data_IF_748853227883
#
_entry.id   IF_748853227883
#
_cell.length_a   1.000
_cell.length_b   1.000
_cell.length_c   1.000
_cell.angle_alpha   90.00
_cell.angle_beta   90.00
_cell.angle_gamma   90.00
#
_symmetry.space_group_name_H-M   'P 1'
#
loop_
_entity.id
_entity.type
_entity.pdbx_description
1 polymer ?
#
# COMPACT_ATOMS: atom_id res chain seq x y z
N UNK A 1 27.48 31.35 -14.90
CA UNK A 1 28.87 30.05 -14.45
C UNK A 1 29.88 30.65 -14.68
N UNK A 2 30.55 31.09 -15.86
CA UNK A 2 31.69 31.56 -16.00
C UNK A 2 32.35 32.66 -14.87
N UNK A 3 31.49 33.81 -15.03
CA UNK A 3 31.86 34.73 -14.36
C UNK A 3 31.77 34.62 -12.63
N UNK A 4 31.43 33.24 -12.63
CA UNK A 4 30.85 32.89 -11.11
C UNK A 4 32.17 31.80 -10.65
N UNK A 5 32.40 31.49 -11.33
CA UNK A 5 33.66 30.51 -11.25
C UNK A 5 35.11 31.58 -10.99
N UNK A 6 34.89 32.57 -11.91
CA UNK A 6 36.08 33.63 -11.98
C UNK A 6 35.86 34.46 -10.75
N UNK A 7 35.06 34.44 -9.76
CA UNK A 7 34.95 35.71 -8.77
C UNK A 7 34.92 34.66 -7.28
N UNK A 8 34.86 33.38 -7.84
CA UNK A 8 34.92 32.38 -6.43
C UNK A 8 36.50 31.78 -6.30
N UNK A 9 36.97 31.98 -7.93
CA UNK A 9 38.75 32.50 -8.00
C UNK A 9 39.16 33.09 -7.09
N UNK A 10 38.62 33.77 -7.81
CA UNK A 10 39.08 35.35 -6.98
C UNK A 10 39.54 35.68 -5.55
N UNK A 11 38.02 34.85 -4.93
CA UNK A 11 37.56 35.24 -3.60
C UNK A 11 38.21 33.82 -3.01
N UNK A 12 39.04 32.91 -3.66
CA UNK A 12 39.91 31.99 -2.89
C UNK A 12 41.31 32.34 -3.12
N UNK A 13 41.79 33.05 -3.94
CA UNK A 13 42.83 33.47 -4.29
C UNK A 13 43.12 34.89 -2.91
N UNK A 14 42.48 35.61 -2.80
CA UNK A 14 42.49 36.42 -1.41
C UNK A 14 42.06 35.74 -0.14
N UNK A 15 41.77 34.56 -0.28
CA UNK A 15 41.82 33.74 0.79
C UNK A 15 42.92 32.68 1.10
N UNK A 16 44.01 33.09 0.32
CA UNK A 16 45.36 32.47 0.23
C UNK A 16 45.41 30.50 -0.18
N UNK A 17 44.34 30.63 -0.73
CA UNK A 17 43.83 29.20 -0.94
C UNK A 17 44.02 29.07 -2.75
N UNK A 18 45.03 28.50 -2.66
CA UNK A 18 45.42 28.01 -4.49
C UNK A 18 44.98 26.78 -5.14
N UNK A 19 44.34 25.75 -4.23
CA UNK A 19 43.65 24.50 -4.83
C UNK A 19 42.67 25.05 -6.00
N UNK A 20 42.83 24.27 -6.94
CA UNK A 20 41.87 24.21 -8.23
C UNK A 20 40.76 24.57 -7.89
N UNK A 21 39.35 24.76 -8.52
CA UNK A 21 38.61 24.93 -7.91
C UNK A 21 37.85 23.63 -8.91
N UNK A 22 37.14 22.95 -8.03
CA UNK A 22 36.79 21.32 -8.18
C UNK A 22 37.51 20.44 -7.88
N UNK A 23 38.65 20.46 -7.34
CA UNK A 23 39.93 19.46 -7.18
C UNK A 23 39.65 18.95 -5.37
N UNK A 24 39.04 17.41 -5.31
CA UNK A 24 38.59 16.57 -4.28
C UNK A 24 37.27 17.07 -3.75
N UNK A 25 36.56 17.96 -4.70
CA UNK A 25 35.21 18.30 -4.31
C UNK A 25 33.94 17.81 -5.09
N UNK A 26 33.43 16.99 -3.77
CA UNK A 26 32.72 16.01 -4.56
C UNK A 26 30.93 16.51 -5.04
N UNK A 27 30.38 16.18 -5.65
CA UNK A 27 29.08 16.30 -5.97
C UNK A 27 27.82 17.47 -5.27
N UNK A 28 28.40 17.51 -3.53
CA UNK A 28 27.71 18.21 -2.66
C UNK A 28 28.20 19.92 -3.31
N UNK A 29 29.59 20.14 -3.27
CA UNK A 29 30.27 21.60 -4.32
C UNK A 29 29.53 22.10 -5.38
N UNK A 30 29.23 20.98 -6.02
CA UNK A 30 28.84 21.36 -7.38
C UNK A 30 27.24 21.99 -7.32
N UNK A 31 26.25 21.18 -5.99
CA UNK A 31 25.16 20.95 -6.40
C UNK A 31 24.97 22.92 -5.29
N UNK A 32 26.06 22.82 -4.48
CA UNK A 32 25.80 24.65 -3.69
C UNK A 32 26.70 25.43 -4.63
N UNK A 33 27.16 25.33 -5.24
CA UNK A 33 27.34 26.46 -6.96
C UNK A 33 26.23 26.68 -7.63
N UNK A 34 25.28 25.34 -8.05
CA UNK A 34 24.21 25.53 -8.53
C UNK A 34 23.07 26.19 -7.65
N UNK A 35 22.67 26.17 -6.69
CA UNK A 35 21.84 26.83 -5.86
C UNK A 35 22.09 28.20 -5.81
N UNK A 36 23.59 28.75 -5.95
CA UNK A 36 23.67 30.46 -5.68
C UNK A 36 23.81 30.99 -7.45
N UNK A 37 24.33 29.79 -8.33
CA UNK A 37 23.32 30.33 -9.58
C UNK A 37 21.93 30.75 -10.05
N UNK A 38 21.40 29.75 -9.30
CA UNK A 38 19.77 29.98 -9.27
C UNK A 38 19.47 31.21 -8.73
N UNK A 39 19.70 31.39 -7.48
CA UNK A 39 19.25 32.48 -6.50
C UNK A 39 19.32 33.96 -7.40
N UNK A 40 21.04 34.09 -7.95
CA UNK A 40 20.82 35.08 -8.59
C UNK A 40 20.23 34.90 -9.96
N UNK A 41 20.01 34.17 -10.84
CA UNK A 41 19.00 33.80 -11.90
C UNK A 41 17.98 34.28 -11.61
N UNK A 42 17.14 34.18 -10.77
CA UNK A 42 16.32 34.71 -10.27
C UNK A 42 15.85 36.22 -9.60
N UNK A 43 16.99 36.38 -8.97
CA UNK A 43 16.83 37.79 -8.38
C UNK A 43 16.43 38.70 -9.91
N UNK A 44 17.92 38.44 -10.96
CA UNK A 44 17.61 39.15 -12.02
C UNK A 44 16.68 38.84 -12.99
N UNK A 45 15.48 38.20 -12.47
CA UNK A 45 14.45 38.09 -13.70
C UNK A 45 14.95 37.60 -14.67
N UNK A 46 15.47 36.59 -14.81
CA UNK A 46 16.25 36.36 -16.22
C UNK A 46 15.66 35.05 -16.83
N UNK A 47 15.39 34.24 -16.51
CA UNK A 47 14.95 33.01 -16.42
C UNK A 47 13.69 32.52 -15.45
N UNK A 48 12.47 31.76 -15.94
CA UNK A 48 11.10 31.62 -15.61
C UNK A 48 11.22 30.03 -14.88
N UNK A 49 12.39 29.85 -15.17
CA UNK A 49 12.16 28.04 -14.65
C UNK A 49 12.84 27.58 -15.52
N UNK A 50 13.22 26.03 -15.51
CA UNK A 50 14.25 25.29 -16.16
C UNK A 50 13.58 24.06 -16.57
N UNK A 51 13.32 24.55 -18.40
CA UNK A 51 12.93 23.61 -19.34
C UNK A 51 13.13 22.05 -19.30
N UNK A 52 11.77 21.48 -19.64
CA UNK A 52 12.11 19.79 -19.70
C UNK A 52 12.79 19.13 -20.13
N UNK A 53 13.56 19.58 -21.46
CA UNK A 53 14.60 18.91 -21.69
C UNK A 53 16.05 19.12 -20.94
N UNK A 54 16.05 19.90 -20.06
CA UNK A 54 17.78 20.30 -19.56
C UNK A 54 18.38 18.80 -18.88
N UNK A 55 19.60 18.61 -19.11
CA UNK A 55 20.13 17.61 -18.04
C UNK A 55 21.98 18.51 -18.35
N UNK A 56 22.40 18.56 -16.95
CA UNK A 56 23.47 19.56 -16.58
C UNK A 56 24.37 17.96 -16.29
N UNK A 57 25.44 18.10 -17.58
CA UNK A 57 26.42 16.93 -17.24
C UNK A 57 27.95 17.45 -16.05
N UNK A 58 28.13 17.05 -15.16
CA UNK A 58 29.31 17.15 -14.57
C UNK A 58 30.97 16.28 -15.06
N UNK A 59 31.14 17.13 -15.37
CA UNK A 59 32.82 16.87 -15.98
C UNK A 59 33.88 17.12 -14.99
N UNK A 60 34.31 16.09 -14.32
CA UNK A 60 35.36 15.95 -13.11
C UNK A 60 37.05 15.60 -13.95
N UNK A 61 37.65 16.37 -14.04
CA UNK A 61 39.11 15.71 -14.27
C UNK A 61 40.04 15.76 -13.29
N UNK A 62 40.82 14.19 -13.04
CA UNK A 62 41.64 14.41 -12.31
C UNK A 62 42.95 14.35 -12.99
N UNK A 63 43.55 15.25 -12.25
CA UNK A 63 45.56 14.98 -12.75
C UNK A 63 46.10 13.92 -12.09
N UNK A 64 45.49 12.70 -12.05
CA UNK A 64 46.08 11.23 -11.87
C UNK A 64 47.28 11.30 -13.23
N UNK A 65 47.97 10.40 -13.07
CA UNK A 65 48.58 9.71 -14.34
C UNK A 65 48.13 8.29 -14.26
N UNK A 66 47.77 7.55 -15.19
CA UNK A 66 47.11 8.32 -16.07
C UNK A 66 45.62 9.20 -15.87
N UNK A 67 45.51 10.21 -16.77
CA UNK A 67 44.25 11.18 -16.61
C UNK A 67 43.00 10.48 -16.27
N UNK A 68 42.93 10.74 -15.47
CA UNK A 68 41.02 10.22 -15.59
C UNK A 68 39.80 10.96 -15.87
N UNK A 69 38.97 11.01 -16.42
CA UNK A 69 37.56 11.92 -16.48
C UNK A 69 36.58 11.36 -15.80
N UNK A 70 35.71 11.95 -14.86
CA UNK A 70 34.39 11.12 -14.88
C UNK A 70 33.58 12.05 -15.03
N UNK A 71 32.12 11.46 -15.42
CA UNK A 71 31.35 12.72 -15.77
C UNK A 71 30.13 12.12 -14.75
N UNK A 72 29.67 13.24 -14.12
CA UNK A 72 28.36 12.77 -13.63
C UNK A 72 26.75 14.06 -13.69
N UNK A 73 25.45 13.02 -14.42
CA UNK A 73 24.63 13.90 -14.56
C UNK A 73 23.76 13.99 -13.09
N UNK A 74 23.63 15.26 -13.36
CA UNK A 74 22.50 15.82 -12.76
C UNK A 74 20.97 16.02 -13.27
N UNK A 75 19.88 15.36 -12.80
CA UNK A 75 18.95 14.49 -13.59
C UNK A 75 18.14 15.89 -13.84
N UNK A 76 17.32 15.97 -14.64
CA UNK A 76 16.12 17.80 -14.68
C UNK A 76 15.40 17.58 -13.21
N UNK A 77 14.47 16.43 -13.29
CA UNK A 77 13.63 16.64 -11.77
C UNK A 77 14.89 16.84 -10.91
N UNK A 78 15.96 16.66 -10.41
CA UNK A 78 16.80 17.66 -9.14
C UNK A 78 16.99 18.94 -9.44
N UNK A 79 17.13 19.53 -10.68
CA UNK A 79 17.06 21.06 -11.22
C UNK A 79 16.35 21.87 -10.86
N UNK A 80 14.94 20.94 -11.07
CA UNK A 80 13.71 21.72 -11.15
C UNK A 80 13.42 22.16 -9.20
N UNK A 81 13.36 21.02 -8.64
CA UNK A 81 13.33 21.25 -7.52
C UNK A 81 14.47 21.95 -6.43
N UNK A 82 15.52 22.05 -7.03
CA UNK A 82 16.45 22.83 -6.66
C UNK A 82 16.20 24.24 -7.18
N UNK A 83 15.85 24.89 -7.65
CA UNK A 83 15.52 25.79 -8.85
C UNK A 83 14.19 26.57 -7.45
N UNK A 84 13.05 25.63 -7.47
CA UNK A 84 12.05 25.94 -6.50
C UNK A 84 12.17 26.23 -5.33
N UNK A 85 13.24 25.48 -4.58
CA UNK A 85 13.64 25.64 -3.27
C UNK A 85 14.06 26.82 -3.40
N UNK A 86 14.76 27.37 -3.79
CA UNK A 86 15.77 28.41 -3.75
C UNK A 86 14.53 29.72 -4.40
N UNK A 87 14.08 29.48 -5.35
CA UNK A 87 12.89 30.63 -5.01
C UNK A 87 11.83 30.60 -3.99
N UNK A 88 11.69 29.97 -3.14
CA UNK A 88 10.91 29.73 -1.74
C UNK A 88 12.11 30.49 -0.39
N UNK A 89 13.13 30.78 -0.76
CA UNK A 89 14.48 30.84 0.05
C UNK A 89 15.04 30.23 1.34
N UNK A 90 15.23 28.87 0.04
CA UNK A 90 15.52 27.66 0.94
C UNK A 90 17.16 27.22 0.83
N UNK A 91 17.60 27.68 -0.06
CA UNK A 91 19.18 27.76 -0.07
C UNK A 91 20.18 27.24 1.21
N UNK A 92 19.78 28.03 1.86
CA UNK A 92 20.61 27.54 3.13
C UNK A 92 20.56 26.75 3.52
N UNK A 93 19.16 26.40 3.89
CA UNK A 93 18.83 24.98 4.80
C UNK A 93 19.50 24.01 3.70
N UNK A 94 18.77 24.04 2.47
CA UNK A 94 19.29 22.55 1.75
C UNK A 94 21.50 22.65 1.44
N UNK A 95 21.92 23.45 1.36
CA UNK A 95 23.30 23.85 1.77
C UNK A 95 23.63 22.99 2.86
N UNK A 96 23.25 23.30 3.76
CA UNK A 96 23.43 22.35 5.46
C UNK A 96 23.01 21.17 5.29
N UNK A 97 21.77 20.89 4.93
CA UNK A 97 21.18 19.61 4.67
C UNK A 97 21.96 18.64 3.59
N UNK A 98 22.45 19.34 2.73
CA UNK A 98 23.86 18.38 2.03
C UNK A 98 24.98 18.14 2.42
N UNK A 99 25.42 19.12 3.55
CA UNK A 99 26.63 18.89 3.69
C UNK A 99 26.80 18.07 4.66
N UNK A 100 25.67 17.97 5.47
CA UNK A 100 25.68 16.65 6.57
C UNK A 100 24.96 15.31 5.95
N UNK A 101 24.84 15.33 4.31
CA UNK A 101 24.16 13.87 3.95
C UNK A 101 25.13 12.61 4.10
N UNK A 102 24.90 11.39 4.71
CA UNK A 102 25.40 10.37 4.63
C UNK A 102 25.92 9.61 2.90
N UNK A 103 26.73 8.86 3.04
CA UNK A 103 27.20 8.25 1.56
C UNK A 103 26.22 7.17 1.13
N UNK A 104 25.50 6.65 2.05
CA UNK A 104 24.37 5.54 1.41
C UNK A 104 23.52 5.99 1.18
N UNK A 105 22.86 6.83 1.04
CA UNK A 105 21.35 7.42 -0.10
C UNK A 105 21.82 8.58 0.12
N UNK A 106 22.25 9.12 -0.99
CA UNK A 106 22.76 11.01 -1.74
C UNK A 106 21.36 11.25 -1.88
N UNK A 107 20.93 12.83 -1.58
CA UNK A 107 20.04 13.78 -1.92
C UNK A 107 19.12 13.64 -3.37
N UNK A 108 19.92 13.56 -4.40
CA UNK A 108 19.98 13.67 -5.55
C UNK A 108 19.36 12.76 -6.23
N UNK A 109 19.97 11.35 -5.71
CA UNK A 109 19.38 10.35 -6.10
C UNK A 109 17.60 10.09 -5.71
N UNK A 110 17.36 10.04 -4.39
CA UNK A 110 16.34 10.59 -3.72
C UNK A 110 15.05 11.13 -4.53
N UNK A 111 15.87 12.63 -4.93
CA UNK A 111 14.35 13.22 -5.62
C UNK A 111 14.44 12.67 -7.15
N UNK A 112 15.60 11.98 -7.62
CA UNK A 112 15.25 10.88 -9.50
C UNK A 112 14.41 10.16 -9.11
N UNK A 113 14.99 8.81 -8.36
CA UNK A 113 13.68 7.74 -7.92
C UNK A 113 12.18 8.62 -7.41
N UNK A 114 12.12 9.42 -6.89
CA UNK A 114 10.66 10.32 -6.41
C UNK A 114 10.71 9.65 -5.22
N UNK A 115 11.81 9.36 -4.21
CA UNK A 115 11.39 8.47 -2.75
C UNK A 115 11.81 9.35 -1.76
N UNK A 116 11.47 9.09 -0.83
CA UNK A 116 11.49 9.71 0.46
C UNK A 116 12.91 9.99 0.82
N UNK A 117 13.54 10.79 1.20
CA UNK A 117 14.62 11.15 1.96
C UNK A 117 15.02 11.46 3.70
N UNK A 118 15.82 10.17 4.17
CA UNK A 118 15.91 9.87 5.35
C UNK A 118 16.56 11.68 6.00
N UNK A 119 17.30 11.94 5.73
CA UNK A 119 17.62 13.37 6.14
C UNK A 119 16.72 14.74 6.23
N UNK A 120 15.70 13.87 5.89
CA UNK A 120 14.80 15.65 6.21
C UNK A 120 13.89 15.32 7.60
N UNK A 121 14.22 13.84 7.86
CA UNK A 121 12.88 13.97 9.39
C UNK A 121 14.51 13.72 10.63
N UNK A 122 13.57 14.39 11.40
CA UNK A 122 14.44 14.48 12.83
C UNK A 122 14.87 13.38 13.64
N UNK A 123 16.00 13.17 13.92
CA UNK A 123 16.83 12.00 14.59
C UNK A 123 18.01 12.38 15.44
N UNK A 124 17.78 11.77 16.99
CA UNK A 124 18.45 12.42 17.71
C UNK A 124 18.75 13.74 17.98
N UNK A 125 19.78 14.63 17.71
CA UNK A 125 20.06 15.75 18.01
C UNK A 125 19.85 16.45 16.94
N UNK A 126 19.44 15.77 15.74
CA UNK A 126 19.20 16.66 14.35
C UNK A 126 18.01 16.88 14.24
N UNK A 127 17.19 18.51 14.58
CA UNK A 127 16.03 18.84 14.07
C UNK A 127 15.59 17.84 12.69
N UNK A 128 15.78 17.94 11.79
CA UNK A 128 15.71 17.66 10.14
C UNK A 128 15.61 18.50 9.46
N UNK A 129 14.68 18.87 8.85
CA UNK A 129 14.41 19.83 7.54
C UNK A 129 12.91 20.30 8.17
N UNK A 130 12.88 21.83 8.45
CA UNK A 130 11.91 23.18 8.00
C UNK A 130 10.42 22.50 7.85
N UNK A 131 9.45 23.08 8.34
CA UNK A 131 8.63 22.48 7.68
C UNK A 131 7.93 22.81 6.40
N UNK A 132 8.49 24.03 6.10
CA UNK A 132 8.78 24.72 4.41
C UNK A 132 9.53 23.88 3.32
N UNK A 133 10.59 23.37 3.60
CA UNK A 133 11.33 22.28 3.05
C UNK A 133 11.18 21.05 2.74
N UNK A 134 10.30 20.79 3.84
CA UNK A 134 9.55 19.06 4.11
C UNK A 134 8.34 19.02 3.13
N UNK A 135 7.44 20.11 3.56
CA UNK A 135 6.44 20.35 2.31
C UNK A 135 6.82 20.44 1.19
N UNK A 136 7.82 21.33 0.40
CA UNK A 136 7.79 21.44 -0.70
C UNK A 136 8.68 20.25 -1.44
N UNK A 137 9.08 19.26 -0.33
CA UNK A 137 10.10 17.83 -0.71
C UNK A 137 8.78 17.01 -0.96
N UNK A 138 8.16 16.98 -0.56
CA UNK A 138 6.95 15.67 0.26
C UNK A 138 5.96 15.64 -1.23
N UNK A 139 5.71 17.18 -1.45
CA UNK A 139 4.84 17.33 -2.62
C UNK A 139 5.54 17.48 -4.29
N UNK A 140 6.70 17.84 -4.12
CA UNK A 140 7.24 18.07 -5.22
C UNK A 140 8.21 16.71 -6.13
N UNK A 141 8.43 16.32 -4.86
CA UNK A 141 9.56 14.35 -4.95
C UNK A 141 8.85 13.14 -4.80
N UNK A 142 7.79 13.54 -3.97
CA UNK A 142 6.95 12.05 -3.62
C UNK A 142 5.56 11.98 -3.66
N UNK A 143 5.43 13.39 -4.90
CA UNK A 143 3.78 13.26 -5.18
C UNK A 143 3.12 13.18 -4.19
N UNK A 144 2.83 13.44 -3.11
CA UNK A 144 1.90 13.70 -2.07
C UNK A 144 1.12 15.02 -1.93
N UNK A 145 -0.29 15.14 -1.95
CA UNK A 145 -0.79 16.28 -1.80
C UNK A 145 -1.10 16.72 -0.73
N UNK A 146 -1.43 18.38 -0.89
CA UNK A 146 -1.34 19.24 0.11
C UNK A 146 -2.36 18.77 1.35
N UNK A 147 -3.38 18.36 0.92
CA UNK A 147 -4.38 17.53 2.00
C UNK A 147 -3.73 15.82 2.47
N UNK A 148 -2.78 15.44 2.15
CA UNK A 148 -2.31 14.36 2.88
C UNK A 148 -1.17 14.89 3.85
N UNK A 149 -0.74 16.17 3.61
CA UNK A 149 0.09 16.70 4.27
C UNK A 149 -0.53 17.60 5.84
N UNK A 150 -1.54 17.91 5.60
CA UNK A 150 -2.59 18.56 6.59
C UNK A 150 -3.35 17.40 7.45
N UNK A 151 -3.43 16.09 6.60
CA UNK A 151 -3.98 15.09 7.21
C UNK A 151 -3.46 14.87 8.07
N UNK A 152 -2.15 13.79 8.12
CA UNK A 152 -0.69 13.71 8.85
C UNK A 152 -0.27 14.74 9.70
N UNK A 153 -0.79 16.44 9.82
CA UNK A 153 -0.49 17.34 10.79
C UNK A 153 -1.45 17.30 11.78
N UNK A 154 -2.78 17.28 11.06
CA UNK A 154 -4.02 16.72 12.31
C UNK A 154 -4.14 15.77 12.75
N UNK A 155 -3.71 14.56 12.48
CA UNK A 155 -3.31 13.49 13.59
C UNK A 155 -2.47 13.32 14.26
N UNK A 156 -1.26 14.17 14.14
CA UNK A 156 -0.37 14.34 15.22
C UNK A 156 -0.84 15.82 15.24
N UNK A 157 -1.31 16.40 15.76
CA UNK A 157 -1.69 17.21 16.34
C UNK A 157 -3.25 17.15 17.60
N UNK A 158 -3.59 16.47 16.99
CA UNK A 158 -4.79 15.67 17.76
C UNK A 158 -4.17 14.66 18.68
N UNK A 159 -3.56 14.03 18.79
CA UNK A 159 -2.45 12.97 19.65
C UNK A 159 -1.71 13.50 20.08
N UNK A 160 -0.98 14.25 20.02
CA UNK A 160 -0.32 15.19 20.82
C UNK A 160 -0.81 15.82 22.21
N UNK A 161 -2.47 16.18 21.91
CA UNK A 161 -3.29 16.61 23.24
C UNK A 161 -3.63 15.62 23.76
N UNK A 162 -3.45 14.20 23.51
CA UNK A 162 -4.63 13.41 24.68
C UNK A 162 -2.98 12.23 25.25
N UNK A 163 -1.74 12.91 25.25
CA UNK A 163 -0.58 12.38 25.65
C UNK A 163 0.48 13.16 26.15
N UNK A 164 0.35 12.51 27.38
CA UNK A 164 1.81 13.32 28.27
C UNK A 164 2.88 13.66 27.59
N UNK A 165 3.53 14.76 28.54
CA UNK A 165 4.80 14.57 27.35
C UNK A 165 6.04 13.60 27.37
N UNK A 166 5.59 12.50 28.72
CA UNK A 166 6.61 11.65 28.58
C UNK A 166 6.34 10.52 27.29
N UNK A 167 5.07 10.19 26.78
CA UNK A 167 4.47 9.44 25.98
C UNK A 167 4.95 10.01 24.35
N UNK A 168 4.68 11.41 24.80
CA UNK A 168 4.48 12.31 23.31
C UNK A 168 6.57 12.31 23.06
N UNK A 169 7.31 12.19 23.39
CA UNK A 169 8.75 12.22 23.58
C UNK A 169 8.88 10.65 22.89
N UNK A 170 8.51 9.97 23.95
CA UNK A 170 8.68 8.48 22.99
C UNK A 170 8.29 8.26 21.58
N UNK A 171 7.18 8.24 21.30
CA UNK A 171 6.16 8.56 19.88
C UNK A 171 7.17 9.44 18.95
N UNK A 172 7.80 10.50 19.06
CA UNK A 172 8.62 11.15 18.60
C UNK A 172 10.12 10.82 17.79
N UNK A 173 10.41 9.67 18.45
CA UNK A 173 11.28 9.08 18.51
C UNK A 173 11.36 7.98 17.02
N UNK A 174 12.08 7.66 16.24
CA UNK A 174 12.33 6.60 15.38
C UNK A 174 11.37 5.37 15.27
N UNK A 175 11.24 5.12 16.25
CA UNK A 175 11.37 3.36 16.59
C UNK A 175 9.15 3.74 17.59
N UNK A 176 9.21 4.93 17.29
CA UNK A 176 7.71 5.66 18.12
C UNK A 176 6.57 4.80 17.38
N UNK A 177 6.61 4.65 16.31
CA UNK A 177 5.62 3.40 15.15
C UNK A 177 5.55 2.22 15.34
N UNK A 178 6.70 1.59 15.81
CA UNK A 178 7.35 0.00 15.37
C UNK A 178 6.20 -0.78 16.76
N UNK A 179 5.82 -0.23 17.83
CA UNK A 179 4.61 -0.93 18.52
C UNK A 179 2.92 -0.91 17.09
N UNK A 180 2.40 -2.24 17.02
CA UNK A 180 1.21 -2.15 17.07
C UNK A 180 0.40 -1.42 17.78
N UNK A 181 0.24 -1.12 18.96
CA UNK A 181 -0.87 -0.20 19.89
C UNK A 181 -0.58 0.52 19.96
N UNK A 182 0.42 1.04 18.93
CA UNK A 182 0.53 2.61 18.80
C UNK A 182 -0.34 3.07 17.58
N UNK A 183 0.23 2.21 16.50
CA UNK A 183 -0.55 1.82 14.90
C UNK A 183 -1.90 1.88 15.06
N UNK A 184 -2.14 1.02 15.76
CA UNK A 184 -3.60 0.80 15.99
C UNK A 184 -4.81 1.91 16.75
N UNK A 185 -3.62 2.75 17.54
CA UNK A 185 -4.27 3.95 17.93
C UNK A 185 -4.62 4.83 16.80
N UNK A 186 -4.03 4.93 15.98
CA UNK A 186 -3.79 5.88 15.02
C UNK A 186 -4.94 5.78 14.03
N UNK A 187 -4.57 4.52 13.81
CA UNK A 187 -5.81 3.56 12.94
C UNK A 187 -7.35 4.05 13.42
N UNK A 188 -7.40 3.88 14.69
CA UNK A 188 -8.69 3.85 15.27
C UNK A 188 -8.87 5.86 15.02
N UNK A 189 -7.97 6.57 15.21
CA UNK A 189 -8.79 7.73 15.03
C UNK A 189 -9.15 8.21 13.64
N UNK A 190 -8.30 7.36 12.30
CA UNK A 190 -8.53 7.55 10.88
C UNK A 190 -9.72 6.77 10.31
N UNK A 191 -10.18 6.05 11.11
CA UNK A 191 -11.58 5.12 10.88
C UNK A 191 -13.12 6.01 11.82
N UNK A 192 -11.86 6.82 12.43
CA UNK A 192 -13.47 7.60 13.26
C UNK A 192 -13.59 9.09 12.21
N UNK A 193 -12.46 9.22 12.10
CA UNK A 193 -12.55 10.61 10.75
C UNK A 193 -13.66 10.09 9.44
N UNK A 194 -12.94 8.91 9.27
CA UNK A 194 -13.77 8.48 7.77
C UNK A 194 -15.46 8.23 8.31
N UNK A 195 -15.82 7.86 9.21
CA UNK A 195 -17.23 7.84 9.65
C UNK A 195 -17.56 9.36 9.75
N UNK A 196 -16.98 9.97 10.29
CA UNK A 196 -17.43 11.45 10.54
C UNK A 196 -17.65 11.95 9.34
N UNK A 197 -17.02 11.71 7.97
CA UNK A 197 -16.71 12.34 6.45
C UNK A 197 -15.81 13.03 6.14
N UNK A 198 -15.04 13.13 7.24
CA UNK A 198 -13.82 14.32 6.97
C UNK A 198 -12.33 13.14 6.40
N UNK A 199 -12.19 11.83 6.23
CA UNK A 199 -10.91 11.29 5.89
C UNK A 199 -11.88 9.96 4.88
N UNK A 200 -11.01 9.78 3.93
CA UNK A 200 -11.64 8.89 3.00
C UNK A 200 -10.45 7.87 2.58
N UNK A 201 -10.46 6.66 1.59
CA UNK A 201 -9.49 5.66 1.43
C UNK A 201 -8.69 6.40 0.51
N UNK A 202 -9.14 7.11 -0.07
CA UNK A 202 -8.17 8.06 -1.04
C UNK A 202 -6.93 9.00 -0.31
N UNK A 203 -7.15 9.22 0.90
CA UNK A 203 -6.80 10.34 1.86
C UNK A 203 -5.81 9.48 2.57
N UNK A 204 -6.22 7.94 2.96
CA UNK A 204 -5.58 6.72 3.61
C UNK A 204 -4.32 6.50 2.82
N UNK A 205 -5.09 6.23 1.43
CA UNK A 205 -3.74 5.40 -0.10
C UNK A 205 -2.53 6.85 0.23
N UNK A 206 -3.20 8.32 -0.06
CA UNK A 206 -2.45 8.93 0.09
C UNK A 206 -0.78 8.78 1.03
N UNK A 207 -1.24 8.55 2.71
CA UNK A 207 -0.66 8.55 3.14
C UNK A 207 -0.02 7.51 3.63
N UNK A 208 -0.39 6.32 3.13
CA UNK A 208 -0.07 4.86 3.37
C UNK A 208 0.21 4.87 2.13
N UNK A 209 0.99 4.45 0.75
CA UNK A 209 1.03 4.33 -0.38
C UNK A 209 0.67 2.68 -0.47
N UNK A 210 -0.55 1.99 -1.53
CA UNK A 210 -0.15 0.77 -1.30
C UNK A 210 0.50 -0.15 -2.47
N UNK A 211 1.38 -1.01 -1.95
CA UNK A 211 2.29 -1.66 -2.83
C UNK A 211 1.42 -2.80 -3.61
N UNK A 212 1.84 -2.39 -5.10
CA UNK A 212 1.01 -2.73 -6.21
C UNK A 212 1.54 -4.72 -6.06
N UNK A 213 3.23 -4.10 -6.38
CA UNK A 213 4.11 -5.71 -6.70
C UNK A 213 4.09 -6.43 -5.73
N UNK A 214 3.97 -6.34 -4.68
CA UNK A 214 3.70 -6.80 -3.20
C UNK A 214 2.54 -8.19 -3.31
N UNK A 215 2.22 -8.99 -3.18
CA UNK A 215 1.33 -10.11 -2.87
C UNK A 215 0.51 -9.69 -1.54
N UNK A 216 -1.13 -9.73 -2.20
CA UNK A 216 -2.19 -9.38 -0.38
C UNK A 216 -2.04 -8.07 -0.90
N UNK A 217 -3.53 -7.22 0.19
CA UNK A 217 -3.44 -6.19 0.32
C UNK A 217 -2.19 -5.23 1.44
N UNK A 218 -1.33 -4.60 0.94
CA UNK A 218 -0.29 -3.85 1.85
C UNK A 218 -0.15 -2.54 1.40
N UNK A 219 0.39 -1.75 2.19
CA UNK A 219 0.70 -0.48 2.02
C UNK A 219 2.05 0.10 2.86
N UNK A 220 2.83 1.01 2.61
CA UNK A 220 3.57 1.60 2.75
C UNK A 220 4.06 1.77 4.06
N UNK A 221 5.10 1.99 4.77
CA UNK A 221 5.61 2.10 6.32
C UNK A 221 5.92 4.00 6.24
N UNK A 222 5.25 4.64 5.04
CA UNK A 222 5.90 6.24 5.12
C UNK A 222 4.70 7.46 5.69
N UNK A 223 3.43 6.77 5.81
CA UNK A 223 2.81 7.73 6.28
C UNK A 223 2.98 7.44 7.63
N UNK A 224 3.49 6.95 8.47
CA UNK A 224 4.47 6.83 9.68
C UNK A 224 5.33 7.71 10.08
N UNK A 225 6.11 7.61 9.18
CA UNK A 225 6.85 8.78 8.93
C UNK A 225 6.86 10.57 9.09
N UNK A 226 5.67 10.52 8.38
CA UNK A 226 5.27 12.04 7.88
C UNK A 226 4.21 12.30 9.15
N UNK A 227 3.52 11.38 9.83
CA UNK A 227 3.17 11.99 11.26
C UNK A 227 4.31 11.88 12.28
N UNK A 228 4.65 11.18 12.23
CA UNK A 228 6.03 11.06 13.26
C UNK A 228 6.70 12.86 12.93
N UNK A 229 6.89 13.17 12.12
CA UNK A 229 7.41 14.44 10.91
C UNK A 229 6.80 15.53 11.95
N UNK A 230 5.71 15.76 11.75
CA UNK A 230 4.87 16.84 12.54
C UNK A 230 4.26 16.71 13.62
N UNK A 231 4.72 15.48 14.59
CA UNK A 231 5.14 15.21 16.25
C UNK A 231 6.28 16.23 16.47
N UNK A 232 7.08 16.72 15.76
CA UNK A 232 8.18 17.39 16.67
C UNK A 232 8.10 18.60 15.50
N UNK A 233 7.12 18.92 14.43
CA UNK A 233 6.41 20.37 14.09
C UNK A 233 4.96 21.04 14.57
N UNK A 234 4.50 20.65 15.59
CA UNK A 234 3.12 20.67 15.98
C UNK A 234 2.67 21.72 14.97
N UNK A 235 3.40 22.89 16.00
CA UNK A 235 3.07 24.68 15.36
C UNK A 235 3.41 25.12 14.11
N UNK A 236 4.34 24.21 13.34
CA UNK A 236 4.88 24.58 12.22
C UNK A 236 3.97 23.77 11.22
N UNK A 237 2.94 24.12 10.17
CA UNK A 237 2.93 23.83 9.32
C UNK A 237 2.62 24.59 8.03
N UNK A 238 3.12 24.53 7.26
CA UNK A 238 2.97 25.20 6.21
C UNK A 238 2.07 24.35 4.99
N UNK A 239 0.75 25.22 4.38
CA UNK A 239 0.60 24.54 3.19
C UNK A 239 0.94 24.74 2.09
N UNK A 240 1.16 23.39 1.58
CA UNK A 240 1.64 23.44 0.19
C UNK A 240 1.02 24.55 -1.23
N UNK A 241 1.78 24.85 -2.18
CA UNK A 241 0.83 25.20 -2.99
C UNK A 241 0.38 23.79 -3.46
N UNK A 242 -1.45 24.38 -3.85
CA UNK A 242 -2.08 23.20 -4.33
C UNK A 242 -1.50 23.43 -6.30
N UNK A 243 -1.16 22.06 -6.65
CA UNK A 243 -1.09 21.63 -8.07
C UNK A 243 -1.96 20.57 -8.97
N UNK A 244 -2.21 21.60 -10.10
CA UNK A 244 -2.93 20.77 -11.01
C UNK A 244 -2.35 19.01 -11.26
N UNK A 245 -3.84 17.90 -11.15
CA UNK A 245 -3.28 16.91 -10.64
C UNK A 245 -3.15 16.23 -12.05
N UNK A 246 -2.15 15.51 -12.04
CA UNK A 246 -2.40 14.18 -12.84
C UNK A 246 -3.73 13.07 -12.17
N UNK A 247 -4.66 12.54 -13.12
CA UNK A 247 -5.70 11.77 -11.76
C UNK A 247 -4.70 10.81 -11.77
N UNK A 248 -4.72 10.13 -10.22
CA UNK A 248 -4.84 8.92 -10.00
C UNK A 248 -5.55 7.65 -10.46
N UNK A 249 -4.64 7.16 -11.22
CA UNK A 249 -5.12 6.38 -11.51
C UNK A 249 -5.39 4.85 -10.78
N UNK A 250 -6.67 4.69 -11.01
CA UNK A 250 -7.10 3.56 -9.92
C UNK A 250 -6.61 2.51 -10.17
N UNK A 251 -5.86 1.95 -8.85
CA UNK A 251 -5.25 0.76 -8.69
C UNK A 251 -6.15 -0.10 -8.85
N UNK A 252 -5.92 -1.68 -9.70
CA UNK A 252 -5.98 -2.70 -9.82
C UNK A 252 -6.99 -3.03 -8.41
N UNK A 253 -5.79 -3.40 -7.48
CA UNK A 253 -5.99 -3.61 -6.47
C UNK A 253 -7.19 -2.79 -5.36
N UNK A 254 -7.06 -1.56 -5.29
CA UNK A 254 -7.80 -0.91 -4.71
C UNK A 254 -9.63 -1.10 -5.31
N UNK A 255 -9.12 -1.55 -7.30
CA UNK A 255 -10.86 -1.81 -7.46
C UNK A 255 -11.26 -2.35 -6.88
N UNK A 256 -10.58 -4.15 -6.29
CA UNK A 256 -10.63 -5.24 -6.15
C UNK A 256 -11.38 -4.49 -4.29
N UNK A 257 -10.67 -4.10 -3.75
CA UNK A 257 -10.94 -3.61 -2.55
C UNK A 257 -12.54 -3.29 -2.37
N UNK A 258 -12.44 -2.28 -2.62
CA UNK A 258 -13.81 -1.24 -3.15
C UNK A 258 -15.14 -2.78 -3.51
N UNK A 259 -14.67 -3.32 -4.69
CA UNK A 259 -15.76 -4.51 -5.19
C UNK A 259 -16.05 -5.10 -3.95
N UNK A 260 -15.61 -6.17 -3.02
CA UNK A 260 -15.44 -6.64 -2.09
C UNK A 260 -15.89 -6.02 -0.99
N UNK A 261 -15.51 -5.19 -0.61
CA UNK A 261 -16.14 -4.46 0.13
C UNK A 261 -18.00 -4.10 0.24
N UNK A 262 -17.79 -3.91 -1.20
CA UNK A 262 -19.49 -2.95 -1.71
C UNK A 262 -20.41 -4.59 -1.92
N UNK A 263 -20.05 -5.71 -1.72
CA UNK A 263 -20.88 -6.96 -1.61
C UNK A 263 -20.68 -7.43 -0.31
N UNK A 264 -19.81 -7.58 0.52
CA UNK A 264 -19.95 -7.70 1.48
C UNK A 264 -21.04 -6.52 2.49
N UNK A 265 -20.54 -5.19 2.07
CA UNK A 265 -21.49 -4.92 2.59
C UNK A 265 -23.17 -5.04 2.39
N UNK A 266 -23.44 -4.48 1.31
CA UNK A 266 -24.54 -4.99 0.79
C UNK A 266 -25.25 -5.73 1.29
N UNK A 267 -24.83 -7.18 1.35
CA UNK A 267 -25.19 -8.37 1.77
C UNK A 267 -25.56 -8.53 3.01
N UNK A 268 -24.78 -7.93 4.08
CA UNK A 268 -24.96 -7.40 5.73
C UNK A 268 -26.42 -6.50 5.94
N UNK A 269 -26.12 -5.65 5.36
CA UNK A 269 -26.94 -4.07 5.33
C UNK A 269 -28.51 -5.31 5.30
N UNK A 270 -28.29 -5.52 3.69
CA UNK A 270 -30.07 -6.50 3.53
C UNK A 270 -30.29 -7.28 4.70
N UNK A 271 -29.66 -8.23 5.62
CA UNK A 271 -29.85 -9.07 5.85
C UNK A 271 -30.29 -8.21 7.66
N UNK A 272 -29.28 -7.57 8.09
CA UNK A 272 -29.32 -7.14 9.55
C UNK A 272 -29.63 -5.75 9.45
N UNK A 273 -29.96 -4.94 8.26
CA UNK A 273 -29.63 -3.29 8.80
C UNK A 273 -28.44 -2.76 8.95
N UNK A 274 -28.78 -1.06 8.33
CA UNK A 274 -27.14 -0.24 8.70
C UNK A 274 -26.54 -0.50 10.10
N UNK A 275 -27.98 -0.11 10.93
CA UNK A 275 -27.75 0.14 12.73
C UNK A 275 -26.73 -1.25 12.96
N UNK A 276 -27.44 -1.91 12.83
CA UNK A 276 -26.52 -3.64 13.48
C UNK A 276 -25.13 -3.18 12.71
N UNK A 277 -24.96 -2.89 11.29
CA UNK A 277 -23.94 -3.02 10.72
C UNK A 277 -22.97 -2.09 11.29
N UNK A 278 -23.21 -1.25 11.67
CA UNK A 278 -22.93 -0.14 12.25
C UNK A 278 -22.14 -0.46 13.57
N UNK A 279 -23.07 -1.41 14.22
CA UNK A 279 -23.17 -1.35 15.97
C UNK A 279 -22.64 -2.37 16.35
N UNK A 280 -22.95 -3.49 15.43
CA UNK A 280 -21.73 -4.96 15.50
C UNK A 280 -20.63 -4.94 14.61
N UNK A 281 -20.84 -4.93 13.34
CA UNK A 281 -19.70 -5.41 12.91
C UNK A 281 -18.38 -4.80 12.85
N UNK A 282 -18.76 -2.92 12.54
CA UNK A 282 -17.75 -1.98 12.67
C UNK A 282 -17.10 -2.10 14.00
N UNK A 283 -17.60 -2.22 15.46
CA UNK A 283 -17.50 -2.48 16.86
C UNK A 283 -16.41 -3.58 16.65
N UNK A 284 -16.93 -4.49 16.14
CA UNK A 284 -16.24 -5.72 16.46
C UNK A 284 -14.67 -5.79 15.77
N UNK A 285 -14.97 -5.57 14.70
CA UNK A 285 -13.67 -4.74 13.61
C UNK A 285 -12.72 -3.89 14.79
N UNK A 286 -13.10 -3.58 15.20
CA UNK A 286 -12.14 -2.43 16.15
C UNK A 286 -11.46 -2.62 17.25
N UNK A 287 -12.37 -3.87 17.77
CA UNK A 287 -11.74 -4.76 18.80
C UNK A 287 -11.31 -5.98 18.73
N UNK A 288 -10.83 -5.97 16.81
CA UNK A 288 -9.77 -7.39 17.05
C UNK A 288 -10.80 -8.79 16.27
N UNK A 289 -11.94 -8.44 16.78
CA UNK A 289 -12.95 -9.53 16.87
C UNK A 289 -13.27 -10.48 15.38
N UNK A 290 -12.93 -9.57 14.44
CA UNK A 290 -13.25 -9.77 13.17
C UNK A 290 -11.53 -9.92 12.81
N UNK A 291 -11.63 -10.94 11.89
CA UNK A 291 -10.23 -11.45 11.09
C UNK A 291 -9.99 -12.36 10.11
N UNK A 292 -9.44 -13.04 9.59
CA UNK A 292 -8.87 -13.69 8.35
C UNK A 292 -9.92 -15.04 8.34
N UNK A 293 -10.70 -15.83 9.54
CA UNK A 293 -11.40 -16.61 9.23
C UNK A 293 -13.01 -16.07 9.20
N UNK A 294 -13.62 -15.37 9.61
CA UNK A 294 -14.31 -14.03 9.32
C UNK A 294 -14.97 -13.98 7.88
N UNK A 295 -13.53 -13.43 7.19
CA UNK A 295 -13.17 -13.10 5.98
C UNK A 295 -13.31 -14.53 4.75
N UNK A 296 -13.13 -15.49 5.45
CA UNK A 296 -13.20 -16.70 4.60
C UNK A 296 -14.37 -17.48 4.51
N UNK A 297 -15.43 -17.19 5.55
CA UNK A 297 -16.78 -17.27 5.69
C UNK A 297 -17.72 -16.51 4.86
N UNK A 298 -17.22 -14.97 4.83
CA UNK A 298 -17.91 -13.88 4.36
C UNK A 298 -17.27 -14.53 2.24
N UNK A 299 -16.13 -14.77 1.95
CA UNK A 299 -16.28 -15.28 0.85
C UNK A 299 -17.08 -15.88 0.18
N UNK A 300 -16.85 -17.46 0.66
CA UNK A 300 -17.58 -18.52 0.70
C UNK A 300 -19.07 -18.20 0.70
N UNK A 301 -19.51 -17.54 1.41
CA UNK A 301 -20.81 -17.13 1.47
C UNK A 301 -21.33 -16.37 0.37
N UNK A 302 -20.45 -15.42 -0.04
CA UNK A 302 -20.76 -14.75 -1.26
C UNK A 302 -20.52 -14.95 -2.64
N UNK A 303 -19.53 -15.92 -2.62
CA UNK A 303 -19.48 -17.14 -3.88
C UNK A 303 -20.76 -17.56 -4.41
N UNK A 304 -21.65 -18.54 -3.55
CA UNK A 304 -22.80 -19.20 -3.77
C UNK A 304 -23.40 -17.98 -4.56
N UNK A 305 -23.51 -16.86 -4.80
CA UNK A 305 -24.44 -15.97 -5.49
C UNK A 305 -23.92 -14.94 -6.22
N UNK A 306 -22.77 -14.43 -6.44
CA UNK A 306 -21.80 -13.51 -7.01
C UNK A 306 -20.58 -14.03 -7.31
N UNK A 307 -20.94 -13.55 -8.24
CA UNK A 307 -19.64 -14.04 -9.27
C UNK A 307 -17.62 -13.16 -8.86
N UNK A 308 -16.79 -13.76 -9.64
CA UNK A 308 -15.80 -12.92 -8.61
C UNK A 308 -15.31 -13.40 -7.11
N UNK A 309 -15.92 -14.28 -6.53
CA UNK A 309 -15.67 -14.92 -5.41
C UNK A 309 -14.53 -15.99 -5.22
N UNK A 310 -13.72 -15.74 -6.08
CA UNK A 310 -12.63 -17.13 -6.67
C UNK A 310 -11.68 -17.17 -5.63
N UNK A 311 -10.31 -17.96 -5.69
CA UNK A 311 -9.67 -18.72 -4.34
C UNK A 311 -8.65 -17.45 -5.12
N UNK A 312 -8.27 -17.57 -6.48
CA UNK A 312 -7.43 -16.13 -6.86
C UNK A 312 -7.45 -15.11 -7.25
N UNK A 313 -8.82 -14.55 -6.77
CA UNK A 313 -8.93 -13.37 -5.93
C UNK A 313 -8.86 -13.56 -4.55
N UNK A 314 -9.15 -14.42 -3.75
CA UNK A 314 -9.06 -14.62 -2.06
C UNK A 314 -7.06 -14.34 -2.07
N UNK A 315 -6.74 -15.23 -2.70
CA UNK A 315 -4.80 -14.96 -2.73
C UNK A 315 -4.72 -13.44 -3.19
N UNK A 316 -4.72 -13.26 -4.17
CA UNK A 316 -4.63 -11.30 -4.47
C UNK A 316 -4.49 -10.19 -3.45
N UNK A 317 -5.62 -10.82 -2.66
CA UNK A 317 -6.68 -9.98 -1.20
C UNK A 317 -5.90 -10.05 -0.20
N UNK A 318 -5.32 -11.73 0.16
CA UNK A 318 -5.16 -11.78 1.33
C UNK A 318 -4.41 -12.78 1.63
N UNK A 319 -3.52 -13.26 0.85
CA UNK A 319 -1.90 -14.36 1.22
C UNK A 319 -0.81 -12.94 0.52
N UNK A 320 0.39 -13.53 1.07
CA UNK A 320 1.86 -13.17 0.64
C UNK A 320 2.43 -14.08 -0.20
N UNK A 321 3.88 -13.24 -0.59
CA UNK A 321 4.53 -14.06 -1.00
C UNK A 321 4.84 -15.66 -0.52
N UNK A 322 4.91 -15.56 0.42
CA UNK A 322 5.26 -17.04 1.12
C UNK A 322 3.65 -17.75 1.72
N UNK A 323 2.62 -17.23 0.86
CA UNK A 323 0.89 -17.92 1.12
C UNK A 323 0.32 -17.60 2.47
N UNK A 324 1.18 -16.63 3.42
CA UNK A 324 0.69 -16.64 4.55
C UNK A 324 -0.42 -15.39 4.35
N UNK A 325 -1.46 -15.76 5.44
CA UNK A 325 -2.80 -15.31 5.38
C UNK A 325 -2.68 -14.33 6.24
N UNK A 326 -2.80 -12.79 5.95
CA UNK A 326 -3.20 -12.06 6.44
C UNK A 326 -4.08 -10.76 6.10
N UNK A 327 -5.10 -10.36 6.69
CA UNK A 327 -6.39 -10.21 6.44
C UNK A 327 -6.62 -8.55 7.44
N UNK A 328 -5.54 -8.04 8.17
CA UNK A 328 -5.92 -7.03 9.13
C UNK A 328 -6.06 -5.54 8.19
N UNK A 329 -4.84 -5.52 6.90
CA UNK A 329 -4.91 -4.25 6.60
C UNK A 329 -6.06 -4.16 5.52
N UNK A 330 -6.61 -5.21 4.84
CA UNK A 330 -8.00 -5.54 4.05
C UNK A 330 -9.16 -4.86 4.66
N UNK A 331 -9.01 -5.52 6.27
CA UNK A 331 -10.09 -5.10 7.25
C UNK A 331 -10.17 -3.76 7.35
N UNK A 332 -8.79 -3.25 7.37
CA UNK A 332 -9.14 -1.70 8.07
C UNK A 332 -9.41 -0.76 6.91
N UNK A 333 -9.05 -1.95 5.20
CA UNK A 333 -9.56 -0.45 4.38
C UNK A 333 -10.86 -0.68 4.06
N UNK A 334 -11.80 -1.59 4.49
CA UNK A 334 -12.99 -2.21 3.89
C UNK A 334 -13.40 -0.88 5.25
N UNK A 335 -12.96 -1.63 6.44
CA UNK A 335 -13.56 -0.30 7.66
C UNK A 335 -13.48 0.81 7.35
N UNK A 336 -12.14 1.64 6.51
CA UNK A 336 -12.75 3.48 5.58
C UNK A 336 -13.84 2.99 4.74
N UNK A 337 -14.06 2.51 3.95
CA UNK A 337 -14.53 2.45 2.76
C UNK A 337 -16.32 2.37 3.52
N UNK A 338 -16.22 1.70 4.21
CA UNK A 338 -17.77 0.91 4.82
C UNK A 338 -18.23 2.60 5.84
N UNK A 339 -17.17 3.48 6.50
CA UNK A 339 -17.59 3.97 7.49
C UNK A 339 -17.97 5.18 5.88
N UNK A 340 -17.11 5.39 5.37
CA UNK A 340 -17.41 6.71 4.08
C UNK A 340 -18.80 6.43 3.43
N UNK A 341 -19.20 5.33 2.81
CA UNK A 341 -20.34 5.05 2.66
C UNK A 341 -21.85 4.85 3.61
N UNK A 342 -21.42 4.35 4.64
CA UNK A 342 -22.83 5.08 5.70
C UNK A 342 -22.38 5.84 6.16
N UNK A 343 -21.20 7.31 6.09
CA UNK A 343 -21.45 8.32 6.35
C UNK A 343 -22.33 9.43 5.06
N UNK A 344 -22.37 9.17 3.64
CA UNK A 344 -23.07 9.53 2.63
C UNK A 344 -24.36 8.82 1.99
N UNK A 345 -24.53 7.69 2.87
CA UNK A 345 -25.83 6.91 2.63
C UNK A 345 -25.95 6.49 0.74
N UNK A 346 -24.39 6.40 0.58
CA UNK A 346 -24.55 5.85 -0.55
C UNK A 346 -23.60 4.29 -0.91
N UNK A 347 -24.20 3.21 -1.26
CA UNK A 347 -24.27 2.07 -1.33
C UNK A 347 -22.90 2.42 -2.49
N UNK A 348 -22.00 1.89 -2.58
CA UNK A 348 -20.65 2.05 -3.87
C UNK A 348 -21.11 1.13 -5.26
N UNK A 349 -21.58 1.33 -6.36
CA UNK A 349 -21.26 0.29 -7.54
C UNK A 349 -19.93 -0.32 -7.41
N UNK A 350 -19.36 -1.26 -8.07
CA UNK A 350 -18.03 -1.92 -8.78
C UNK A 350 -18.96 -2.89 -9.27
N UNK A 351 -18.09 -2.74 -10.82
CA UNK A 351 -17.58 -3.30 -11.71
C UNK A 351 -17.41 -5.78 -11.24
N UNK A 352 -17.74 -6.19 -11.65
CA UNK A 352 -17.18 -7.55 -11.44
C UNK A 352 -15.63 -7.24 -11.75
N UNK A 353 -14.74 -8.07 -10.98
CA UNK A 353 -13.02 -7.79 -11.16
C UNK A 353 -13.06 -8.85 -11.60
N UNK A 354 -12.47 -8.88 -13.34
CA UNK A 354 -11.82 -9.67 -14.45
C UNK A 354 -10.46 -10.37 -13.67
N UNK A 355 -10.55 -11.71 -12.95
CA UNK A 355 -10.07 -13.19 -12.59
C UNK A 355 -9.50 -14.10 -13.14
N UNK A 356 -9.16 -14.88 -13.31
CA UNK A 356 -8.58 -15.76 -13.69
C UNK A 356 -9.77 -17.05 -12.40
N UNK A 357 -10.30 -17.88 -12.90
CA UNK A 357 -10.94 -18.65 -11.82
C UNK A 357 -10.15 -19.69 -11.81
N UNK A 358 -9.25 -19.61 -10.92
CA UNK A 358 -7.69 -20.47 -9.96
C UNK A 358 -8.43 -20.84 -9.22
N UNK A 359 -8.82 -22.34 -8.72
CA UNK A 359 -8.66 -23.13 -7.58
C UNK A 359 -7.38 -23.31 -6.48
N UNK A 360 -6.12 -23.38 -7.44
CA UNK A 360 -4.60 -23.55 -6.42
C UNK A 360 -5.23 -25.29 -5.90
N UNK A 361 -6.28 -25.92 -7.03
CA UNK A 361 -6.27 -27.34 -6.07
C UNK A 361 -5.38 -28.15 -6.87
N UNK A 362 -5.07 -29.26 -6.88
CA UNK A 362 -4.92 -30.23 -8.18
C UNK A 362 -5.91 -30.23 -9.11
N UNK A 363 -5.38 -30.78 -10.51
CA UNK A 363 -7.05 -30.64 -11.26
C UNK A 363 -7.75 -32.03 -10.98
N UNK A 364 -7.09 -33.26 -10.45
CA UNK A 364 -7.98 -33.98 -9.89
C UNK A 364 -8.97 -34.01 -8.91
N UNK A 365 -8.73 -33.41 -8.20
CA UNK A 365 -9.36 -32.58 -6.63
C UNK A 365 -10.64 -32.12 -7.15
N UNK A 366 -10.34 -30.87 -8.47
CA UNK A 366 -11.23 -29.82 -8.95
C UNK A 366 -11.87 -30.99 -9.82
N UNK A 367 -11.83 -31.83 -10.60
CA UNK A 367 -12.70 -32.61 -11.37
C UNK A 367 -13.47 -33.51 -10.80
N UNK A 368 -12.56 -33.99 -8.83
CA UNK A 368 -13.68 -34.68 -8.74
C UNK A 368 -14.56 -34.39 -7.85
N UNK A 369 -14.66 -33.08 -7.14
CA UNK A 369 -15.44 -32.14 -6.65
C UNK A 369 -16.36 -31.78 -8.19
N UNK A 370 -16.33 -31.64 -9.23
CA UNK A 370 -17.54 -31.22 -10.28
C UNK A 370 -17.81 -32.25 -10.14
N UNK A 371 -17.62 -33.55 -10.44
CA UNK A 371 -18.41 -34.71 -10.97
C UNK A 371 -18.91 -35.37 -9.54
N UNK A 372 -19.03 -34.86 -8.55
CA UNK A 372 -19.33 -35.50 -7.42
C UNK A 372 -20.84 -34.60 -7.13
N UNK A 373 -20.35 -32.91 -7.23
CA UNK A 373 -21.69 -32.18 -7.24
C UNK A 373 -22.53 -32.38 -8.44
N UNK A 374 -21.94 -32.40 -9.79
CA UNK A 374 -23.09 -32.89 -10.61
C UNK A 374 -24.02 -34.24 -10.13
N UNK A 375 -23.33 -35.30 -9.90
CA UNK A 375 -23.86 -36.51 -9.41
C UNK A 375 -25.17 -36.62 -8.48
N UNK A 376 -24.76 -35.72 -7.25
CA UNK A 376 -25.23 -35.06 -6.20
C UNK A 376 -26.72 -34.53 -6.88
N UNK A 377 -26.34 -33.54 -7.30
CA UNK A 377 -27.28 -32.51 -8.14
C UNK A 377 -28.15 -33.29 -8.83
N UNK A 378 -28.26 -34.13 -10.11
CA UNK A 378 -28.84 -34.94 -11.09
C UNK A 378 -29.95 -35.83 -10.38
N UNK A 379 -29.10 -36.67 -8.81
CA UNK A 379 -29.63 -37.43 -8.22
C UNK A 379 -30.86 -37.09 -7.13
N UNK A 380 -30.36 -35.88 -6.16
CA UNK A 380 -31.15 -35.02 -5.43
C UNK A 380 -31.95 -33.97 -5.61
N UNK A 381 -31.22 -32.98 -6.46
CA UNK A 381 -31.43 -31.45 -7.12
C UNK A 381 -30.92 -30.70 -6.22
N UNK A 382 -30.77 -29.22 -7.04
CA UNK A 382 -29.89 -28.14 -6.09
C UNK A 382 -29.66 -27.60 -4.90
N UNK A 383 -31.63 -27.42 -4.63
CA UNK A 383 -31.93 -26.71 -3.37
C UNK A 383 -31.27 -28.25 -2.57
N UNK A 384 -31.64 -29.33 -2.65
CA UNK A 384 -31.12 -30.27 -1.90
C UNK A 384 -29.71 -30.20 -1.42
N UNK A 385 -28.66 -29.99 -2.48
CA UNK A 385 -27.30 -29.68 -2.46
C UNK A 385 -26.78 -28.51 -2.03
N UNK A 386 -27.26 -27.27 -1.92
CA UNK A 386 -27.47 -26.34 -0.87
C UNK A 386 -27.54 -26.51 0.43
N UNK A 387 -28.90 -26.91 1.12
CA UNK A 387 -29.36 -27.36 2.15
C UNK A 387 -27.66 -28.35 3.17
N UNK A 388 -27.96 -29.58 2.06
CA UNK A 388 -27.53 -30.71 3.30
C UNK A 388 -26.13 -30.70 3.09
N UNK A 389 -25.13 -29.74 2.34
CA UNK A 389 -23.68 -30.01 1.87
C UNK A 389 -23.37 -28.03 2.17
N UNK A 390 -24.02 -27.45 1.56
CA UNK A 390 -23.19 -25.66 1.66
C UNK A 390 -23.31 -25.32 3.23
N UNK A 391 -24.86 -25.17 3.71
CA UNK A 391 -24.96 -24.87 4.77
C UNK A 391 -24.62 -25.86 5.70
N UNK A 392 -24.47 -27.11 5.90
CA UNK A 392 -23.69 -28.02 6.77
C UNK A 392 -22.09 -27.71 6.86
N UNK A 393 -21.70 -27.28 5.74
CA UNK A 393 -20.37 -27.10 5.63
C UNK A 393 -20.16 -25.93 6.37
N UNK A 394 -20.67 -24.86 6.45
CA UNK A 394 -20.58 -23.15 6.53
C UNK A 394 -20.86 -23.56 7.94
N UNK A 395 -22.10 -23.91 8.55
CA UNK A 395 -21.87 -24.20 10.01
C UNK A 395 -21.32 -24.96 10.76
N UNK A 396 -20.12 -25.85 9.42
CA UNK A 396 -19.57 -26.84 10.41
C UNK A 396 -19.60 -28.09 11.00
N UNK A 397 -20.40 -28.44 10.44
CA UNK A 397 -21.81 -29.64 10.82
C UNK A 397 -21.04 -31.07 10.01
N UNK A 398 -20.19 -30.81 8.67
CA UNK A 398 -19.51 -31.49 8.14
C UNK A 398 -17.71 -30.76 7.80
N UNK A 399 -17.12 -31.80 7.66
CA UNK A 399 -15.81 -31.09 7.84
C UNK A 399 -14.44 -31.87 6.32
N UNK A 400 -13.67 -31.62 6.57
CA UNK A 400 -12.58 -32.55 5.59
C UNK A 400 -12.70 -33.71 5.36
N UNK A 401 -13.39 -34.56 6.43
CA UNK A 401 -13.51 -36.18 6.43
C UNK A 401 -14.84 -36.00 5.68
N UNK A 402 -15.71 -35.38 5.65
CA UNK A 402 -16.73 -35.27 4.42
C UNK A 402 -16.09 -35.30 2.54
N UNK A 403 -15.02 -34.18 2.60
CA UNK A 403 -14.25 -34.73 1.02
C UNK A 403 -13.55 -35.28 1.08
N UNK A 404 -12.99 -36.01 2.41
CA UNK A 404 -11.86 -37.44 2.18
C UNK A 404 -12.78 -38.20 1.48
N UNK A 405 -13.96 -38.53 2.09
CA UNK A 405 -15.46 -39.91 1.91
C UNK A 405 -15.74 -39.42 0.47
N UNK A 406 -15.63 -37.87 -0.22
CA UNK A 406 -15.92 -38.19 -1.46
C UNK A 406 -15.05 -38.28 -2.34
N UNK A 407 -14.09 -37.43 -2.14
CA UNK A 407 -12.95 -38.09 -3.29
C UNK A 407 -11.63 -39.23 -3.17
N UNK A 408 -11.59 -39.60 -1.93
CA UNK A 408 -10.88 -41.10 -1.88
C UNK A 408 -12.10 -42.38 -1.69
N UNK A 409 -13.48 -42.62 -1.88
CA UNK A 409 -14.41 -43.47 -1.97
C UNK A 409 -13.82 -44.51 -2.46
N UNK A 410 -13.78 -45.89 -1.89
CA UNK A 410 -13.49 -46.75 -2.30
C UNK A 410 -15.05 -47.33 -3.87
N UNK A 411 -14.65 -47.66 -4.85
CA UNK A 411 -14.71 -48.21 -5.82
C UNK A 411 -16.36 -48.52 -5.97
N UNK A 412 -17.42 -48.10 -6.37
CA UNK A 412 -18.57 -48.48 -6.26
C UNK A 412 -18.75 -49.67 -7.30
N UNK A 413 -17.96 -49.38 -8.44
CA UNK A 413 -17.81 -50.22 -9.76
C UNK A 413 -16.57 -50.38 -10.30
N UNK A 414 -16.50 -51.37 -11.07
CA UNK A 414 -15.00 -51.36 -12.18
C UNK A 414 -14.87 -50.32 -13.03
N UNK A 415 -15.44 -49.63 -13.19
CA UNK A 415 -15.43 -48.66 -14.23
C UNK A 415 -15.50 -47.67 -13.84
N UNK A 416 -15.61 -47.09 -12.15
CA UNK A 416 -15.88 -45.66 -11.62
C UNK A 416 -13.92 -45.23 -11.29
N UNK A 417 -13.57 -44.33 -11.64
CA UNK A 417 -12.00 -43.93 -11.91
C UNK A 417 -11.79 -43.28 -10.30
N UNK A 418 -11.46 -43.80 -9.19
CA UNK A 418 -10.77 -43.29 -7.92
C UNK A 418 -9.99 -42.08 -8.08
N UNK A 419 -11.13 -40.64 -7.54
CA UNK A 419 -10.60 -39.75 -7.96
C UNK A 419 -8.88 -39.16 -7.04
N UNK A 420 -8.90 -39.37 -5.92
CA UNK A 420 -7.64 -39.76 -5.45
C UNK A 420 -7.34 -40.68 -4.30
N UNK A 421 -6.27 -41.77 -4.69
CA UNK A 421 -5.46 -42.37 -3.70
C UNK A 421 -5.66 -42.18 -2.04
N UNK A 422 -5.50 -42.62 -1.37
CA UNK A 422 -5.58 -42.22 -0.10
C UNK A 422 -4.39 -41.50 0.21
N UNK A 423 -3.14 -42.02 -0.04
CA UNK A 423 -2.05 -41.66 0.40
C UNK A 423 -2.15 -40.03 -0.34
N UNK A 424 -2.50 -40.09 -1.02
CA UNK A 424 -2.47 -38.46 -1.92
C UNK A 424 -3.09 -37.56 -1.18
N UNK A 425 -4.54 -38.40 -0.43
CA UNK A 425 -5.40 -37.18 0.47
C UNK A 425 -4.27 -36.79 1.29
N UNK A 426 -3.23 -37.32 2.13
CA UNK A 426 -2.87 -36.58 3.29
C UNK A 426 -1.80 -35.92 2.75
N UNK A 427 -1.15 -35.92 1.31
CA UNK A 427 -0.13 -34.79 0.77
C UNK A 427 -0.35 -33.98 0.33
N UNK A 428 -2.50 -33.77 0.22
CA UNK A 428 -2.85 -32.67 -0.59
C UNK A 428 -3.13 -31.55 1.00
N UNK A 429 -3.03 -32.26 1.48
CA UNK A 429 -3.67 -31.83 3.03
C UNK A 429 -1.53 -30.67 3.16
N UNK A 430 -0.96 -31.07 2.62
CA UNK A 430 0.78 -30.79 3.15
C UNK A 430 0.64 -29.48 2.22
N UNK A 431 1.60 -28.37 2.94
CA UNK A 431 2.23 -27.53 1.46
C UNK A 431 3.39 -28.06 1.11
N UNK A 432 3.91 -27.33 0.08
CA UNK A 432 5.31 -27.52 -0.39
C UNK A 432 6.45 -28.01 0.34
N UNK A 433 6.52 -27.73 1.59
CA UNK A 433 7.51 -27.36 2.31
C UNK A 433 7.31 -28.94 3.66
N UNK A 434 5.91 -29.17 3.01
CA UNK A 434 5.11 -30.58 4.18
C UNK A 434 4.54 -30.40 5.29
N UNK A 435 4.22 -29.49 5.53
CA UNK A 435 3.66 -28.34 6.86
C UNK A 435 2.05 -28.27 6.35
N UNK A 436 1.53 -28.77 7.34
CA UNK A 436 0.11 -28.80 7.03
C UNK A 436 -0.55 -27.54 7.09
N UNK A 437 -1.77 -27.97 5.59
CA UNK A 437 -2.42 -26.64 4.89
C UNK A 437 -3.88 -27.29 4.95
N UNK A 438 -4.30 -27.57 5.85
CA UNK A 438 -5.67 -28.28 5.96
C UNK A 438 -6.63 -27.66 5.87
N UNK A 439 -6.51 -26.24 6.89
CA UNK A 439 -7.48 -25.07 6.75
C UNK A 439 -7.61 -24.23 5.52
N UNK A 440 -6.64 -24.25 4.82
CA UNK A 440 -6.49 -23.72 3.51
C UNK A 440 -7.22 -24.67 2.02
N UNK A 441 -6.44 -25.69 2.21
CA UNK A 441 -7.68 -26.77 1.43
C UNK A 441 -9.20 -27.17 1.79
N UNK A 442 -9.36 -26.92 2.77
CA UNK A 442 -10.88 -27.06 3.34
C UNK A 442 -11.46 -25.67 2.76
N UNK A 443 -10.87 -24.96 3.11
CA UNK A 443 -11.54 -23.18 2.63
C UNK A 443 -11.43 -23.44 0.84
N UNK A 444 -10.15 -23.83 -0.14
CA UNK A 444 -10.53 -24.25 -1.27
C UNK A 444 -11.35 -25.02 -1.97
N UNK A 445 -11.43 -26.27 -1.43
CA UNK A 445 -12.52 -27.10 -1.24
C UNK A 445 -14.08 -26.39 -1.46
N UNK A 446 -14.43 -25.99 -0.14
CA UNK A 446 -15.76 -25.08 0.09
C UNK A 446 -15.94 -24.04 -0.94
N UNK A 447 -15.13 -23.22 -1.38
CA UNK A 447 -15.20 -22.11 -2.20
C UNK A 447 -15.71 -22.40 -3.78
N UNK A 448 -14.86 -24.20 -4.46
CA UNK A 448 -14.84 -24.66 -5.65
C UNK A 448 -16.59 -25.17 -5.26
N UNK A 449 -17.35 -25.38 -4.46
CA UNK A 449 -18.76 -25.86 -4.28
C UNK A 449 -19.65 -25.10 -4.65
N UNK A 450 -19.10 -23.83 -3.72
CA UNK A 450 -20.16 -22.99 -3.67
C UNK A 450 -19.98 -22.16 -5.47
N UNK A 451 -18.86 -21.87 -5.72
CA UNK A 451 -18.90 -21.54 -7.04
C UNK A 451 -19.73 -22.33 -8.37
N UNK A 452 -19.70 -23.67 -8.32
CA UNK A 452 -20.52 -24.70 -8.81
C UNK A 452 -21.88 -24.48 -8.57
N UNK A 453 -22.45 -24.33 -7.14
CA UNK A 453 -23.91 -23.94 -6.94
C UNK A 453 -23.90 -22.88 -7.52
N UNK A 454 -23.56 -21.61 -7.60
CA UNK A 454 -23.93 -20.60 -8.58
C UNK A 454 -24.18 -20.63 -9.76
N UNK A 455 -22.98 -21.49 -10.67
CA UNK A 455 -22.62 -21.56 -11.31
C UNK A 455 -24.58 -22.08 -12.39
N UNK A 456 -24.46 -23.51 -11.85
CA UNK A 456 -25.81 -24.01 -11.77
C UNK A 456 -26.94 -23.20 -11.11
N UNK A 457 -26.64 -22.17 -10.26
CA UNK A 457 -28.57 -21.39 -10.10
C UNK A 457 -28.67 -20.30 -11.03
N UNK A 458 -27.77 -19.98 -11.83
CA UNK A 458 -27.54 -19.12 -12.28
C UNK A 458 -27.14 -19.20 -14.15
N UNK A 459 -27.51 -20.32 -15.04
CA UNK A 459 -27.04 -20.49 -16.02
C UNK A 459 -26.82 -19.42 -17.46
N UNK A 460 -27.28 -18.50 -17.00
CA UNK A 460 -27.03 -17.57 -18.24
C UNK A 460 -25.68 -16.90 -17.84
N UNK A 461 -24.96 -16.64 -16.91
CA UNK A 461 -23.70 -16.14 -16.82
C UNK A 461 -22.59 -16.64 -17.73
N UNK A 462 -22.90 -17.98 -18.15
CA UNK A 462 -21.94 -18.61 -18.81
C UNK A 462 -21.97 -17.76 -20.63
N UNK A 463 -22.85 -17.25 -20.99
CA UNK A 463 -22.30 -16.72 -22.72
C UNK A 463 -22.28 -15.15 -22.39
N UNK A 464 -21.41 -14.67 -21.15
CA UNK A 464 -20.90 -13.24 -21.24
C UNK A 464 -19.22 -13.40 -20.65
N UNK A 465 -18.85 -14.36 -20.49
CA UNK A 465 -17.86 -14.47 -20.10
C UNK A 465 -16.92 -15.13 -21.11
#
# INVERSE_FOLDING_TARGET
>A
MVRDIVLEVQSRVGLGSYGTLGAKEGTRAVTGRILGLFERLQTEKRFSGIPEATALEVWRFSNSNPPECDTTEIPNAALKFLWEAVGHGLRRELETLLASEKKQRPFLECVLEQREYGGLYPRGKWKGASPKLFALYQVRVCGRTPRVLELAHALASQRATELDKKNLDRLKREEGFSEASVRNQFRGMIARMALEGTFTIEDYLGLFPMREEESGIRVSFDGWNLIRYYLHYLDGFERPEAQTRQALQESPKLALVRYYASCIMRDYVRERGKDKFRSDLLSRIALGNVGLPWLRRQFVRLAETLPGFTYGAWKTLCLDANAIGFGSELLFQFRLLWGTWLHKDVLAESSVPVYLDSSDLPDEVTLGLRERFAQYVERRGLKRFHSDVLLRLRRGEISLDWFKRQLVSERNGPDEPCTLPEDQWDDLLRDAEGRPCSRERFFQMHLVLANLYREANNPKEEELL
#
